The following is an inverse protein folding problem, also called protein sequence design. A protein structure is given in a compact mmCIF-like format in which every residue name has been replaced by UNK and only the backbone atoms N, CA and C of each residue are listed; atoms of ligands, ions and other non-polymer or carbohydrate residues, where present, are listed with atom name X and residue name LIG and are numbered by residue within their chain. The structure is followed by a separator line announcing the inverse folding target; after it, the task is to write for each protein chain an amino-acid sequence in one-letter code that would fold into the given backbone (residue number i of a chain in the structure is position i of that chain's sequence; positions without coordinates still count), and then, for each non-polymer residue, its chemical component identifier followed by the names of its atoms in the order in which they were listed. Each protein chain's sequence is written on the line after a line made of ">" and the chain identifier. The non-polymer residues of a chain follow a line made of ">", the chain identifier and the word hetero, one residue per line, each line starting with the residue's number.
data_IF_603157517174
#
_entry.id   IF_603157517174
#
_cell.length_a   1.000
_cell.length_b   1.000
_cell.length_c   1.000
_cell.angle_alpha   90.00
_cell.angle_beta   90.00
_cell.angle_gamma   90.00
#
_symmetry.space_group_name_H-M   'P 1'
#
loop_
_entity.id
_entity.type
_entity.pdbx_description
1 polymer ?
#
# COMPACT_ATOMS: atom_id res chain seq x y z
N UNK A 1 25.53 -61.25 16.69
CA UNK A 1 26.60 -59.94 16.25
C UNK A 1 27.10 -59.79 15.99
N UNK A 2 27.16 -60.72 14.89
CA UNK A 2 28.40 -60.91 13.97
C UNK A 2 27.94 -59.75 12.46
N UNK A 3 26.19 -59.99 12.35
CA UNK A 3 26.78 -58.81 10.80
C UNK A 3 26.71 -57.53 10.73
N UNK A 4 26.99 -56.77 12.44
CA UNK A 4 26.80 -55.64 12.52
C UNK A 4 28.49 -55.15 12.17
N UNK A 5 29.49 -55.95 13.09
CA UNK A 5 30.99 -56.32 12.66
C UNK A 5 31.61 -55.87 10.74
N UNK A 6 30.44 -56.53 10.45
CA UNK A 6 30.81 -56.89 8.90
C UNK A 6 30.89 -55.46 8.21
N UNK A 7 29.44 -54.95 8.79
CA UNK A 7 29.30 -53.23 8.12
C UNK A 7 30.01 -52.55 8.42
N UNK A 8 30.98 -52.30 9.54
CA UNK A 8 31.86 -51.33 10.34
C UNK A 8 33.14 -51.26 8.70
N UNK A 9 33.73 -52.23 8.44
CA UNK A 9 34.98 -52.26 7.45
C UNK A 9 34.63 -51.78 5.72
N UNK A 10 33.21 -51.84 5.90
CA UNK A 10 32.81 -51.25 4.12
C UNK A 10 33.27 -50.10 3.77
N UNK A 11 33.73 -49.24 4.70
CA UNK A 11 33.99 -47.98 4.25
C UNK A 11 35.31 -48.19 3.93
N UNK A 12 35.60 -48.26 2.77
CA UNK A 12 37.29 -47.76 2.45
C UNK A 12 37.56 -46.49 2.97
N UNK A 13 38.01 -46.27 3.85
CA UNK A 13 39.29 -45.20 4.44
C UNK A 13 40.07 -44.34 3.25
N UNK A 14 39.00 -43.34 2.61
CA UNK A 14 40.33 -42.73 1.66
C UNK A 14 41.42 -42.13 2.10
N UNK A 15 42.44 -42.24 1.54
CA UNK A 15 43.79 -41.50 1.62
C UNK A 15 43.47 -40.02 2.08
N UNK A 16 44.32 -39.78 3.40
CA UNK A 16 44.16 -38.07 3.26
C UNK A 16 44.52 -37.07 2.04
N UNK A 17 45.31 -37.52 0.79
CA UNK A 17 45.64 -36.87 -0.47
C UNK A 17 43.90 -36.96 -0.96
N UNK A 18 43.40 -38.22 -1.07
CA UNK A 18 42.19 -38.17 -1.93
C UNK A 18 40.62 -37.28 -1.11
N UNK A 19 40.87 -37.45 0.16
CA UNK A 19 39.98 -36.54 0.83
C UNK A 19 40.26 -35.05 0.17
N UNK A 20 41.47 -34.54 0.17
CA UNK A 20 42.36 -33.24 0.06
C UNK A 20 41.40 -32.91 -1.58
N UNK A 21 41.84 -33.87 -2.33
CA UNK A 21 41.19 -33.52 -3.64
C UNK A 21 40.09 -33.85 -3.56
N UNK A 22 39.43 -34.51 -3.23
CA UNK A 22 37.72 -34.12 -3.15
C UNK A 22 37.27 -32.60 -2.76
N UNK A 23 37.85 -32.79 -1.36
CA UNK A 23 37.83 -31.17 -0.86
C UNK A 23 37.86 -30.04 -1.80
N UNK A 24 39.07 -30.22 -2.61
CA UNK A 24 38.90 -28.76 -3.43
C UNK A 24 38.20 -29.00 -4.69
N UNK A 25 37.99 -30.13 -5.15
CA UNK A 25 37.02 -29.99 -6.34
C UNK A 25 35.66 -29.85 -5.76
N UNK A 26 35.12 -30.06 -4.71
CA UNK A 26 33.70 -29.96 -3.80
C UNK A 26 33.44 -28.04 -4.14
N UNK A 27 34.87 -27.73 -3.50
CA UNK A 27 34.78 -26.40 -3.40
C UNK A 27 34.75 -25.08 -4.57
N UNK A 28 35.83 -26.21 -5.73
CA UNK A 28 35.96 -25.61 -7.00
C UNK A 28 34.21 -25.60 -7.50
N UNK A 29 33.91 -26.34 -7.44
CA UNK A 29 31.95 -26.89 -7.85
C UNK A 29 31.36 -25.64 -7.08
N UNK A 30 31.10 -25.62 -5.67
CA UNK A 30 30.44 -24.52 -5.24
C UNK A 30 30.80 -23.37 -5.73
N UNK A 31 32.33 -22.64 -5.41
CA UNK A 31 32.48 -21.56 -6.04
C UNK A 31 32.05 -20.97 -7.54
N UNK A 32 31.83 -22.16 -8.35
CA UNK A 32 31.51 -21.86 -9.92
C UNK A 32 29.78 -21.86 -10.15
N UNK A 33 29.13 -22.77 -8.68
CA UNK A 33 27.56 -22.56 -8.72
C UNK A 33 27.26 -21.30 -7.85
N UNK A 34 28.21 -20.60 -7.07
CA UNK A 34 27.69 -19.54 -6.64
C UNK A 34 28.28 -18.23 -7.90
N UNK A 35 28.94 -18.17 -8.35
CA UNK A 35 29.08 -17.57 -9.55
C UNK A 35 27.79 -16.73 -10.46
N UNK A 36 27.87 -18.44 -10.78
CA UNK A 36 26.12 -18.31 -11.50
C UNK A 36 24.85 -17.81 -11.14
N UNK A 37 24.86 -18.07 -9.76
CA UNK A 37 24.10 -17.69 -9.30
C UNK A 37 23.98 -16.14 -9.10
N UNK A 38 25.21 -15.53 -8.72
CA UNK A 38 25.45 -14.05 -8.42
C UNK A 38 25.28 -13.61 -9.97
N UNK A 39 25.42 -14.13 -10.88
CA UNK A 39 24.83 -13.60 -11.95
C UNK A 39 23.68 -13.38 -12.49
N UNK A 40 22.84 -14.43 -12.34
CA UNK A 40 21.66 -14.31 -12.45
C UNK A 40 20.84 -13.37 -11.61
N UNK A 41 20.99 -13.29 -10.38
CA UNK A 41 20.72 -12.18 -9.52
C UNK A 41 20.65 -10.70 -9.73
N UNK A 42 22.34 -10.58 -9.87
CA UNK A 42 22.58 -9.06 -10.94
C UNK A 42 21.86 -8.75 -11.73
N UNK A 43 21.66 -9.96 -13.22
CA UNK A 43 20.95 -9.65 -14.16
C UNK A 43 19.59 -9.44 -13.58
N UNK A 44 19.19 -10.18 -13.35
CA UNK A 44 17.53 -10.03 -12.48
C UNK A 44 17.39 -8.71 -12.04
N UNK A 45 18.58 -8.04 -11.32
CA UNK A 45 18.02 -6.80 -10.37
C UNK A 45 17.94 -5.40 -11.55
N UNK A 46 19.73 -5.90 -12.36
CA UNK A 46 19.44 -5.05 -13.32
C UNK A 46 17.90 -4.79 -14.49
N UNK A 47 17.78 -6.14 -14.93
CA UNK A 47 16.24 -5.66 -15.47
C UNK A 47 14.96 -5.37 -14.79
N UNK A 48 15.21 -5.49 -13.39
CA UNK A 48 14.28 -5.12 -13.07
C UNK A 48 14.11 -3.18 -12.79
N UNK A 49 15.63 -2.75 -12.47
CA UNK A 49 15.97 -2.00 -12.82
C UNK A 49 15.54 -0.99 -13.98
N UNK A 50 15.91 -1.33 -15.00
CA UNK A 50 16.06 -1.04 -16.67
C UNK A 50 14.23 -0.52 -16.24
N UNK A 51 13.35 -1.62 -16.35
CA UNK A 51 11.92 -1.68 -16.60
C UNK A 51 11.59 -0.63 -15.43
N UNK A 52 11.71 -0.71 -14.55
CA UNK A 52 11.49 1.01 -13.78
C UNK A 52 11.94 1.86 -13.73
N UNK A 53 13.18 2.42 -14.68
CA UNK A 53 13.76 3.52 -15.12
C UNK A 53 12.83 3.94 -16.53
N UNK A 54 12.77 2.75 -17.00
CA UNK A 54 11.51 2.91 -18.33
C UNK A 54 9.76 3.49 -18.34
N UNK A 55 9.85 2.85 -16.67
CA UNK A 55 8.44 3.18 -16.31
C UNK A 55 8.49 4.25 -15.78
N UNK A 56 9.28 4.77 -14.90
CA UNK A 56 9.49 6.10 -14.38
C UNK A 56 9.67 7.34 -15.32
N UNK A 57 10.20 7.07 -16.08
CA UNK A 57 10.48 7.95 -17.15
C UNK A 57 9.09 8.16 -18.64
N UNK A 58 8.86 7.09 -18.50
CA UNK A 58 7.32 7.03 -19.56
C UNK A 58 7.92 7.18 -21.23
N UNK A 59 6.49 7.13 -21.71
CA UNK A 59 6.95 7.19 -23.13
C UNK A 59 7.37 8.38 -23.30
N UNK A 60 8.00 8.78 -24.83
CA UNK A 60 8.30 10.14 -25.57
C UNK A 60 6.99 10.73 -25.68
N UNK A 61 6.94 11.99 -25.03
CA UNK A 61 5.82 13.13 -24.49
C UNK A 61 5.06 12.88 -23.29
N UNK A 62 5.07 11.71 -22.13
CA UNK A 62 4.53 11.60 -20.93
C UNK A 62 5.50 12.03 -20.23
N UNK A 63 5.11 12.40 -19.17
CA UNK A 63 5.56 12.88 -17.49
C UNK A 63 6.45 12.17 -16.84
N UNK A 64 7.65 12.62 -16.16
CA UNK A 64 8.24 11.75 -15.56
C UNK A 64 7.42 11.43 -13.80
N UNK A 65 7.16 9.81 -13.68
CA UNK A 65 6.63 9.44 -12.57
C UNK A 65 7.41 9.70 -11.19
N UNK A 66 7.24 10.73 -10.35
CA UNK A 66 7.52 11.18 -9.17
C UNK A 66 7.47 9.96 -8.19
N UNK A 67 7.80 9.16 -8.21
CA UNK A 67 8.26 7.80 -7.14
C UNK A 67 7.93 8.14 -5.57
N UNK A 68 9.13 9.17 -5.76
CA UNK A 68 9.65 9.55 -4.45
C UNK A 68 8.71 10.24 -3.43
N UNK A 69 7.66 10.97 -4.34
CA UNK A 69 6.86 11.98 -3.96
C UNK A 69 6.13 11.96 -2.37
N UNK A 70 6.03 11.04 -2.06
CA UNK A 70 5.57 10.41 -0.61
C UNK A 70 6.67 10.32 0.38
N UNK A 71 7.96 10.49 0.16
CA UNK A 71 9.20 10.81 0.96
C UNK A 71 9.83 11.75 1.03
N UNK A 72 9.98 12.48 -0.12
CA UNK A 72 9.71 14.35 -0.03
C UNK A 72 8.89 15.05 0.71
N UNK A 73 7.51 14.26 0.61
CA UNK A 73 6.96 15.41 1.14
C UNK A 73 6.26 14.94 3.15
N UNK A 74 6.81 13.67 3.08
CA UNK A 74 7.07 13.12 4.73
C UNK A 74 8.37 13.94 5.09
N UNK A 75 9.80 14.04 4.45
CA UNK A 75 10.52 14.77 4.89
C UNK A 75 10.06 16.43 4.94
N UNK A 76 9.72 16.83 4.07
CA UNK A 76 8.94 18.58 4.13
C UNK A 76 8.43 18.76 5.07
N UNK A 77 7.05 17.77 5.71
CA UNK A 77 6.45 17.67 6.77
C UNK A 77 7.20 17.61 8.02
N UNK A 78 8.35 16.49 8.27
CA UNK A 78 9.08 16.07 9.20
C UNK A 78 9.92 17.75 9.60
N UNK A 79 10.37 18.48 8.72
CA UNK A 79 11.12 20.02 8.88
C UNK A 79 10.70 20.83 9.26
N UNK A 80 8.98 20.91 8.89
CA UNK A 80 7.60 22.27 9.19
C UNK A 80 7.64 22.04 10.74
N UNK A 81 7.56 20.49 11.07
CA UNK A 81 6.97 19.92 12.39
C UNK A 81 8.12 20.53 13.45
N UNK A 82 9.37 20.27 13.01
CA UNK A 82 10.27 20.47 13.95
C UNK A 82 10.63 22.27 13.62
N UNK A 83 10.42 22.90 12.60
CA UNK A 83 10.55 24.54 12.93
C UNK A 83 9.46 25.31 13.56
N UNK A 84 8.40 24.33 13.27
CA UNK A 84 7.09 24.60 14.49
C UNK A 84 7.33 24.36 15.90
N UNK A 85 8.18 23.36 16.52
CA UNK A 85 8.00 22.95 17.59
C UNK A 85 9.14 24.29 18.19
N UNK A 86 10.18 23.87 17.41
CA UNK A 86 11.18 25.24 17.45
C UNK A 86 10.63 26.64 18.19
N UNK A 87 10.22 27.24 16.90
CA UNK A 87 9.40 28.62 16.81
C UNK A 87 8.70 28.62 18.25
N UNK A 88 7.71 27.51 18.35
CA UNK A 88 6.96 27.53 20.05
C UNK A 88 7.91 27.18 21.22
N UNK A 89 9.07 27.21 21.66
CA UNK A 89 10.52 27.65 22.25
C UNK A 89 10.47 28.42 21.95
N UNK A 90 10.52 29.04 20.99
CA UNK A 90 11.87 30.65 21.20
C UNK A 90 10.39 31.76 21.02
N UNK A 91 8.91 31.37 21.10
CA UNK A 91 7.98 32.29 21.07
C UNK A 91 7.88 32.96 22.75
N UNK A 92 7.73 34.14 23.06
CA UNK A 92 7.04 33.65 24.72
C UNK A 92 6.17 33.46 24.80
N UNK A 93 5.42 32.30 25.42
CA UNK A 93 4.36 31.95 25.77
C UNK A 93 3.23 33.57 25.93
N UNK A 94 2.05 33.46 25.23
CA UNK A 94 1.13 34.35 25.74
C UNK A 94 0.36 34.31 26.50
N UNK A 95 1.13 35.22 27.62
CA UNK A 95 0.40 35.70 29.18
C UNK A 95 -0.68 35.12 29.53
N UNK A 96 -0.86 33.63 29.69
CA UNK A 96 -2.07 32.52 30.04
C UNK A 96 -2.22 33.13 31.61
N UNK A 97 -3.18 33.59 31.69
CA UNK A 97 -3.92 33.88 33.27
C UNK A 97 -3.25 35.11 33.87
N UNK A 98 -3.34 36.12 34.25
CA UNK A 98 -3.42 37.34 35.03
C UNK A 98 -2.53 37.01 36.08
N UNK A 99 -1.85 35.36 36.38
CA UNK A 99 -2.15 34.38 37.76
C UNK A 99 -0.43 35.06 38.05
N UNK A 100 0.27 35.76 39.27
CA UNK A 100 1.46 35.91 39.44
C UNK A 100 2.27 34.55 39.41
N UNK A 101 3.61 33.85 38.78
CA UNK A 101 4.45 32.97 39.19
C UNK A 101 4.58 32.28 40.50
N UNK A 102 4.23 31.49 40.74
CA UNK A 102 4.38 30.67 41.77
C UNK A 102 5.80 30.79 41.73
N UNK A 103 6.10 31.07 43.63
CA UNK A 103 7.40 30.66 43.87
C UNK A 103 7.87 29.74 43.86
N UNK A 104 9.24 29.34 43.47
CA UNK A 104 10.36 28.11 43.58
C UNK A 104 9.86 27.11 44.83
N UNK A 105 9.76 27.84 46.00
CA UNK A 105 9.29 26.86 47.22
C UNK A 105 8.03 26.27 46.74
N UNK A 106 7.31 27.17 46.32
CA UNK A 106 5.90 26.47 46.03
C UNK A 106 5.50 25.37 45.06
N UNK A 107 6.59 25.81 43.70
CA UNK A 107 6.72 24.50 42.66
C UNK A 107 7.38 23.76 43.26
N UNK A 108 8.83 23.36 43.89
CA UNK A 108 9.36 22.61 45.28
C UNK A 108 8.29 21.61 45.68
N UNK A 109 7.48 22.36 46.52
CA UNK A 109 6.24 21.06 47.25
C UNK A 109 4.95 21.21 46.20
N UNK A 110 4.94 21.88 45.10
CA UNK A 110 3.86 20.87 43.96
C UNK A 110 4.68 19.58 43.55
N UNK A 111 6.06 19.88 42.64
CA UNK A 111 6.72 18.85 42.26
C UNK A 111 6.81 17.28 43.26
N UNK A 112 7.49 17.52 44.68
CA UNK A 112 7.15 16.50 46.22
C UNK A 112 6.12 15.96 45.62
N UNK A 113 4.60 16.56 45.77
CA UNK A 113 3.64 16.59 46.30
C UNK A 113 3.37 15.18 44.94
N UNK A 114 3.85 15.98 43.74
CA UNK A 114 3.44 14.66 42.40
C UNK A 114 4.13 13.78 42.83
N UNK A 115 5.40 13.85 42.63
CA UNK A 115 6.37 13.06 42.90
C UNK A 115 6.31 11.50 43.87
N UNK A 116 5.18 12.01 45.45
CA UNK A 116 4.55 11.26 46.36
C UNK A 116 3.64 10.42 45.57
N UNK A 117 2.72 11.43 45.05
CA UNK A 117 1.36 10.45 44.24
C UNK A 117 2.02 9.36 43.39
N UNK A 118 3.31 9.93 42.60
CA UNK A 118 3.43 8.88 41.69
C UNK A 118 4.24 7.73 41.66
N UNK A 119 4.40 8.22 43.67
CA UNK A 119 5.69 6.77 43.84
C UNK A 119 5.08 5.65 44.51
N UNK A 120 3.52 5.83 44.95
CA UNK A 120 2.43 4.93 45.18
C UNK A 120 1.85 3.77 43.73
N UNK A 121 2.19 2.85 44.34
CA UNK A 121 1.96 1.46 43.19
C UNK A 121 0.49 1.97 42.39
N UNK A 122 -0.14 1.86 43.29
CA UNK A 122 -1.93 1.50 43.07
C UNK A 122 -2.49 2.74 42.31
N UNK A 123 -2.03 3.98 42.56
CA UNK A 123 -2.04 5.43 41.92
C UNK A 123 -1.41 4.95 40.37
N UNK A 124 -0.08 5.02 40.33
CA UNK A 124 0.30 4.90 38.93
C UNK A 124 0.13 3.62 37.88
N UNK A 125 -0.30 2.76 38.72
CA UNK A 125 -0.59 1.57 37.64
C UNK A 125 -2.32 1.63 37.17
N UNK A 126 -3.03 2.29 37.95
CA UNK A 126 -4.29 2.88 37.61
C UNK A 126 -4.21 3.79 36.42
N UNK A 127 -3.60 4.93 36.64
CA UNK A 127 -3.54 6.00 35.79
C UNK A 127 -2.83 5.10 34.55
N UNK A 128 -1.87 4.69 34.39
CA UNK A 128 -1.28 3.75 33.61
C UNK A 128 -1.96 3.03 32.66
N UNK A 129 -3.08 2.02 33.49
CA UNK A 129 -4.05 1.59 32.90
C UNK A 129 -5.01 2.27 32.32
N UNK A 130 -5.74 2.97 32.68
CA UNK A 130 -6.42 3.93 31.96
C UNK A 130 -6.17 4.72 30.68
N UNK A 131 -4.74 5.26 30.98
CA UNK A 131 -4.27 5.66 29.54
C UNK A 131 -3.88 4.94 28.53
N UNK A 132 -3.78 3.32 29.05
CA UNK A 132 -3.19 2.68 28.19
C UNK A 132 -5.04 2.14 27.17
N UNK A 133 -5.80 2.31 27.85
CA UNK A 133 -7.17 2.20 28.15
C UNK A 133 -8.04 3.08 26.90
N UNK A 134 -7.29 4.27 26.67
CA UNK A 134 -7.66 5.30 26.33
C UNK A 134 -6.36 5.21 24.59
N UNK A 135 -5.20 5.13 24.66
CA UNK A 135 -4.65 4.99 23.80
C UNK A 135 -4.22 3.68 22.77
N UNK A 136 -4.21 3.06 23.73
CA UNK A 136 -4.46 1.22 23.42
C UNK A 136 -5.31 0.89 22.21
N UNK A 137 -6.43 1.76 22.07
CA UNK A 137 -7.28 1.25 21.04
C UNK A 137 -6.22 1.23 19.47
N UNK A 138 -6.38 0.43 18.57
CA UNK A 138 -5.73 0.27 17.38
C UNK A 138 -6.78 1.11 16.46
N UNK A 139 -6.28 1.52 15.47
CA UNK A 139 -6.53 2.77 14.83
C UNK A 139 -7.17 2.32 13.70
N UNK A 140 -8.61 2.51 13.73
CA UNK A 140 -9.64 2.02 12.81
C UNK A 140 -10.84 1.37 13.66
N UNK A 141 -11.04 1.14 15.01
CA UNK A 141 -12.57 1.09 15.84
C UNK A 141 -13.48 2.76 16.41
N UNK A 142 -14.21 3.03 15.51
CA UNK A 142 -14.63 3.97 16.32
C UNK A 142 -15.10 3.80 17.68
N UNK A 143 -14.70 5.23 17.76
CA UNK A 143 -15.14 5.25 19.69
C UNK A 143 -16.18 6.26 19.79
N UNK A 144 -16.80 5.31 20.56
CA UNK A 144 -18.36 5.82 20.97
C UNK A 144 -18.02 7.03 21.78
N UNK A 145 -18.70 7.96 21.74
CA UNK A 145 -18.66 9.13 22.70
C UNK A 145 -18.93 9.01 24.13
N UNK A 146 -18.80 8.95 25.12
CA UNK A 146 -19.04 8.43 26.04
C UNK A 146 -19.58 10.08 26.63
N UNK A 147 -21.02 9.94 26.62
CA UNK A 147 -22.16 10.73 27.23
C UNK A 147 -22.09 11.08 28.50
N UNK A 148 -21.30 12.35 29.43
CA UNK A 148 -21.25 12.46 30.67
C UNK A 148 -22.73 11.96 31.68
N UNK A 149 -22.26 11.77 32.57
CA UNK A 149 -23.45 10.99 33.57
C UNK A 149 -24.42 12.79 34.16
N UNK A 150 -25.01 12.92 34.06
CA UNK A 150 -25.84 13.82 34.52
C UNK A 150 -25.91 13.64 35.65
N UNK A 151 -25.71 14.34 36.32
CA UNK A 151 -25.86 14.36 37.87
C UNK A 151 -27.36 14.52 38.20
N UNK A 152 -28.08 13.76 39.07
CA UNK A 152 -29.23 13.78 39.59
C UNK A 152 -29.80 15.21 40.25
N UNK A 153 -30.50 15.79 39.62
CA UNK A 153 -31.59 16.83 40.76
C UNK A 153 -32.96 16.77 39.82
N UNK A 154 -33.68 16.05 40.66
CA UNK A 154 -35.23 16.18 41.03
C UNK A 154 -36.34 16.36 39.72
N UNK A 155 -37.25 15.31 39.96
CA UNK A 155 -38.50 15.45 38.92
C UNK A 155 -39.12 16.66 38.82
N UNK A 156 -39.51 16.64 38.11
CA UNK A 156 -40.88 17.80 37.90
C UNK A 156 -41.85 16.81 36.75
N UNK A 157 -43.06 16.68 37.62
CA UNK A 157 -43.92 15.70 36.80
C UNK A 157 -44.48 16.39 35.51
N UNK A 158 -45.06 15.63 34.29
CA UNK A 158 -45.97 16.30 33.34
C UNK A 158 -46.73 15.19 33.14
N UNK A 159 -47.94 15.42 33.17
CA UNK A 159 -48.73 13.62 32.81
C UNK A 159 -49.48 14.02 31.52
N UNK A 160 -49.62 13.06 30.34
CA UNK A 160 -49.98 12.97 29.22
C UNK A 160 -51.55 12.74 29.52
N UNK A 161 -52.14 14.00 28.87
CA UNK A 161 -53.56 13.16 28.80
C UNK A 161 -53.91 12.39 27.44
N UNK A 162 -54.84 11.43 27.62
CA UNK A 162 -55.23 10.76 27.03
C UNK A 162 -57.03 11.56 26.38
N UNK A 163 -57.65 11.51 24.99
CA UNK A 163 -57.74 10.37 24.19
C UNK A 163 -58.53 11.06 23.33
N UNK A 164 -58.47 10.00 21.94
CA UNK A 164 -59.86 9.47 21.44
C UNK A 164 -59.70 8.50 19.99
N UNK A 165 -60.38 7.52 20.16
CA UNK A 165 -60.95 6.32 18.92
C UNK A 165 -61.77 6.92 18.35
N UNK A 166 -61.66 6.29 17.47
CA UNK A 166 -62.72 5.82 16.15
C UNK A 166 -62.28 4.55 15.72
N UNK A 167 -62.86 3.33 16.05
CA UNK A 167 -62.62 1.68 15.03
C UNK A 167 -64.06 1.88 14.16
N UNK A 168 -63.51 1.91 13.07
CA UNK A 168 -64.72 0.76 11.89
C UNK A 168 -64.61 -0.42 11.45
N UNK A 169 -64.42 -1.62 11.78
CA UNK A 169 -64.61 -2.72 11.47
C UNK A 169 -64.72 -3.55 10.12
N UNK A 170 -64.34 -4.91 10.38
CA UNK A 170 -64.75 -5.99 8.92
C UNK A 170 -64.04 -6.28 7.52
N UNK A 171 -63.21 -6.86 7.16
CA UNK A 171 -62.91 -8.21 7.19
C UNK A 171 -63.13 -8.72 5.42
N UNK A 172 -63.29 -9.76 4.90
CA UNK A 172 -61.25 -11.04 5.12
C UNK A 172 -60.70 -11.82 4.62
N UNK A 173 -60.22 -12.16 4.79
CA UNK A 173 -58.79 -13.43 4.31
C UNK A 173 -58.78 -13.95 2.96
N UNK A 174 -57.40 -13.97 2.17
CA UNK A 174 -57.18 -14.48 1.75
C UNK A 174 -55.63 -14.16 1.63
N UNK A 175 -55.26 -15.98 2.24
CA UNK A 175 -53.63 -16.44 2.10
C UNK A 175 -53.70 -17.11 0.67
N UNK A 176 -52.34 -17.96 0.02
CA UNK A 176 -51.34 -17.90 0.16
C UNK A 176 -50.13 -17.24 -0.28
N UNK A 177 -49.40 -17.10 0.23
CA UNK A 177 -47.98 -17.91 -0.53
C UNK A 177 -46.85 -17.44 -1.46
N UNK A 178 -46.16 -16.44 -1.65
CA UNK A 178 -45.11 -16.07 -2.57
C UNK A 178 -44.10 -15.48 -2.24
N UNK A 179 -43.09 -16.37 -2.43
CA UNK A 179 -41.02 -15.92 -2.07
C UNK A 179 -40.83 -14.60 -1.28
N UNK A 180 -39.77 -15.61 -0.81
CA UNK A 180 -38.75 -14.62 0.19
C UNK A 180 -38.00 -13.41 -0.62
N UNK A 181 -39.13 -12.42 -0.59
CA UNK A 181 -38.83 -11.12 -0.62
C UNK A 181 -37.39 -10.63 0.46
N UNK A 182 -36.17 -11.01 -0.35
CA UNK A 182 -34.91 -10.73 0.25
C UNK A 182 -35.04 -8.97 0.40
N UNK A 183 -35.06 -8.86 1.49
CA UNK A 183 -34.99 -7.62 2.29
C UNK A 183 -34.14 -6.88 1.85
N UNK A 184 -33.50 -6.02 0.31
CA UNK A 184 -32.31 -5.41 0.00
C UNK A 184 -32.86 -4.32 1.18
N UNK A 185 -32.09 -4.18 2.57
CA UNK A 185 -31.94 -2.88 3.10
C UNK A 185 -31.71 -2.10 1.87
N UNK A 186 -32.04 -1.23 1.69
CA UNK A 186 -32.24 0.27 0.68
C UNK A 186 -31.06 1.09 1.67
N UNK A 187 -29.94 0.51 1.52
CA UNK A 187 -28.70 1.50 1.94
C UNK A 187 -29.38 3.07 1.30
N UNK A 188 -29.56 3.87 2.51
CA UNK A 188 -29.65 5.17 1.58
C UNK A 188 -28.96 5.69 1.51
N UNK A 189 -28.43 6.00 -0.22
CA UNK A 189 -27.13 6.61 -0.69
C UNK A 189 -27.23 7.56 -0.29
N UNK A 190 -27.79 8.59 0.70
CA UNK A 190 -27.73 9.62 0.70
C UNK A 190 -26.26 9.79 1.39
N UNK A 191 -25.06 10.25 1.36
CA UNK A 191 -23.96 10.39 1.76
C UNK A 191 -24.20 11.78 2.99
N UNK A 192 -23.67 10.87 4.25
CA UNK A 192 -23.69 11.60 5.32
C UNK A 192 -22.40 13.12 4.97
N UNK A 193 -22.36 13.27 4.09
CA UNK A 193 -21.52 14.50 4.24
C UNK A 193 -21.62 15.14 2.23
N UNK A 194 -22.41 16.45 2.11
CA UNK A 194 -22.22 16.57 1.01
C UNK A 194 -21.08 17.75 0.69
N UNK A 195 -19.76 17.15 -0.24
CA UNK A 195 -19.38 17.98 -0.47
C UNK A 195 -19.91 18.94 -2.01
N UNK A 196 -19.40 20.67 -1.76
CA UNK A 196 -20.14 21.25 -2.65
C UNK A 196 -19.52 21.71 -3.98
N UNK A 197 -18.30 20.48 -3.63
CA UNK A 197 -17.46 20.59 -5.09
C UNK A 197 -17.63 19.41 -5.90
N UNK A 198 -18.72 18.80 -5.19
CA UNK A 198 -18.24 17.28 -5.41
C UNK A 198 -18.92 17.05 -7.88
N UNK A 199 -19.50 18.01 -7.83
CA UNK A 199 -19.75 18.20 -9.23
C UNK A 199 -18.57 17.99 -9.96
N UNK A 200 -18.13 19.43 -9.64
CA UNK A 200 -16.49 19.63 -10.21
C UNK A 200 -15.57 18.68 -9.99
N UNK A 201 -15.41 17.96 -9.08
CA UNK A 201 -14.10 16.93 -9.13
C UNK A 201 -14.74 15.85 -10.14
N UNK A 202 -16.72 15.32 -10.28
CA UNK A 202 -16.41 14.60 -11.20
C UNK A 202 -16.58 14.35 -12.30
N UNK A 203 -16.55 15.87 -12.65
CA UNK A 203 -16.34 16.53 -14.07
C UNK A 203 -14.89 16.22 -14.56
N UNK A 204 -13.93 16.91 -13.55
CA UNK A 204 -12.61 16.51 -13.73
C UNK A 204 -12.21 14.88 -13.91
N UNK A 205 -13.11 13.85 -12.68
CA UNK A 205 -12.51 12.91 -13.21
C UNK A 205 -13.28 11.75 -14.33
N UNK A 206 -14.16 12.45 -14.95
CA UNK A 206 -14.71 12.52 -16.18
C UNK A 206 -13.40 12.75 -17.38
N UNK A 207 -13.50 14.00 -17.01
CA UNK A 207 -12.16 14.40 -18.26
C UNK A 207 -11.08 13.72 -18.76
N UNK A 208 -10.16 13.00 -17.47
CA UNK A 208 -9.52 12.01 -16.93
C UNK A 208 -9.61 11.28 -17.56
N UNK A 209 -10.21 10.15 -17.20
CA UNK A 209 -11.34 9.12 -18.10
C UNK A 209 -10.94 9.45 -19.91
N UNK A 210 -11.66 10.09 -20.38
CA UNK A 210 -12.07 10.36 -21.78
C UNK A 210 -10.33 10.72 -22.46
N UNK A 211 -9.74 11.42 -21.73
CA UNK A 211 -8.75 11.92 -22.14
C UNK A 211 -7.04 10.76 -21.99
N UNK A 212 -7.38 9.51 -21.11
CA UNK A 212 -7.09 8.15 -20.60
C UNK A 212 -7.27 7.23 -22.09
N UNK A 213 -9.19 7.63 -22.17
CA UNK A 213 -9.43 6.53 -23.27
C UNK A 213 -8.74 7.09 -24.61
N UNK A 214 -8.61 8.65 -25.04
CA UNK A 214 -8.51 8.63 -26.42
C UNK A 214 -6.68 8.92 -26.79
N UNK A 215 -6.16 8.68 -25.14
CA UNK A 215 -4.72 7.96 -25.96
C UNK A 215 -4.52 7.17 -25.80
N UNK A 216 -5.33 5.89 -25.37
CA UNK A 216 -5.06 4.55 -25.37
C UNK A 216 -5.16 4.07 -27.00
N UNK A 217 -6.57 4.61 -27.39
CA UNK A 217 -7.01 4.89 -28.31
C UNK A 217 -5.91 4.68 -29.29
N UNK A 218 -5.16 5.99 -29.61
CA UNK A 218 -4.50 6.10 -30.34
C UNK A 218 -2.93 5.59 -30.42
N UNK A 219 -2.56 4.96 -29.01
CA UNK A 219 -1.58 3.99 -28.85
C UNK A 219 -1.73 2.26 -29.54
N UNK A 220 -3.24 2.51 -29.43
CA UNK A 220 -3.50 0.82 -30.26
C UNK A 220 -3.38 1.06 -31.82
N UNK A 221 -4.03 2.62 -32.22
CA UNK A 221 -3.88 2.84 -33.54
C UNK A 221 -2.12 2.86 -34.37
N UNK A 222 -1.60 3.47 -33.72
CA UNK A 222 -0.04 2.94 -33.90
C UNK A 222 0.44 1.82 -34.01
N UNK A 223 -0.12 1.01 -32.96
CA UNK A 223 0.45 -0.27 -32.57
C UNK A 223 0.07 -1.15 -34.13
N UNK A 224 -1.22 -0.96 -34.28
CA UNK A 224 -2.24 -1.48 -36.03
C UNK A 224 -1.30 -0.89 -36.65
N UNK A 225 -1.27 0.43 -36.91
CA UNK A 225 0.17 0.63 -38.28
C UNK A 225 1.03 -0.47 -38.07
N UNK A 226 1.77 0.11 -37.27
CA UNK A 226 3.28 -1.11 -36.90
C UNK A 226 3.24 -2.06 -37.52
N UNK A 227 2.47 -3.28 -36.70
CA UNK A 227 1.69 -4.50 -37.14
C UNK A 227 1.38 -4.50 -38.72
N UNK A 228 0.71 -3.55 -39.46
CA UNK A 228 0.55 -3.58 -41.21
C UNK A 228 1.98 -3.39 -42.05
N UNK A 229 3.00 -2.39 -41.38
CA UNK A 229 3.80 -2.39 -41.83
C UNK A 229 5.36 -3.33 -41.85
N UNK A 230 4.98 -4.06 -40.72
CA UNK A 230 5.57 -5.42 -40.36
C UNK A 230 5.64 -6.47 -41.17
N UNK A 231 4.34 -6.90 -41.61
CA UNK A 231 3.11 -7.80 -42.27
C UNK A 231 3.69 -7.23 -43.68
N UNK A 232 3.94 -6.46 -44.00
CA UNK A 232 4.33 -5.92 -45.71
C UNK A 232 5.79 -5.95 -45.66
N UNK A 233 6.55 -5.74 -44.66
CA UNK A 233 7.96 -5.97 -44.86
C UNK A 233 8.28 -7.45 -44.85
N UNK A 234 7.47 -8.22 -43.99
CA UNK A 234 7.78 -9.68 -44.10
C UNK A 234 7.60 -10.70 -45.47
N UNK A 235 6.30 -9.76 -46.06
CA UNK A 235 6.12 -10.41 -47.11
C UNK A 235 6.69 -9.83 -48.46
N UNK A 236 7.64 -8.75 -48.09
CA UNK A 236 8.61 -8.24 -49.16
C UNK A 236 9.52 -8.91 -48.95
N UNK A 237 10.51 -9.46 -48.10
CA UNK A 237 11.51 -10.15 -47.55
C UNK A 237 11.54 -11.72 -48.24
N UNK A 238 9.79 -12.45 -48.35
CA UNK A 238 9.64 -13.78 -48.57
C UNK A 238 9.74 -13.67 -50.32
N UNK A 239 9.24 -12.36 -50.80
CA UNK A 239 9.74 -12.25 -52.45
C UNK A 239 11.29 -12.13 -52.81
N UNK A 240 11.89 -11.82 -51.92
CA UNK A 240 13.01 -11.36 -51.66
C UNK A 240 14.22 -12.92 -51.98
N UNK A 241 13.40 -14.05 -51.04
CA UNK A 241 14.06 -15.27 -50.99
C UNK A 241 14.18 -15.82 -52.20
N UNK A 242 13.58 -16.04 -53.68
CA UNK A 242 13.91 -16.47 -54.46
C UNK A 242 14.60 -16.05 -55.13
N UNK A 243 15.16 -14.27 -55.36
CA UNK A 243 16.02 -14.18 -56.07
C UNK A 243 17.53 -14.20 -55.28
N UNK A 244 16.96 -14.40 -53.50
CA UNK A 244 18.76 -14.72 -52.99
C UNK A 244 18.89 -15.90 -52.97
N UNK A 245 18.33 -17.11 -53.51
CA UNK A 245 18.90 -18.00 -54.35
C UNK A 245 19.80 -18.00 -55.16
N UNK A 246 19.86 -17.42 -56.08
CA UNK A 246 20.50 -17.06 -57.59
C UNK A 246 21.53 -15.62 -57.40
N UNK A 247 21.35 -14.52 -56.99
CA UNK A 247 22.28 -13.40 -56.66
C UNK A 247 22.63 -13.13 -55.30
N UNK A 248 24.15 -13.43 -55.06
CA UNK A 248 24.74 -12.58 -53.66
C UNK A 248 24.05 -11.57 -53.28
N UNK A 249 23.94 -10.44 -54.25
CA UNK A 249 23.43 -8.79 -53.49
C UNK A 249 21.78 -9.31 -52.65
N UNK A 250 20.99 -9.74 -53.98
CA UNK A 250 19.57 -10.34 -53.25
C UNK A 250 19.78 -11.01 -52.11
N UNK A 251 20.87 -11.77 -51.47
CA UNK A 251 21.04 -12.69 -50.33
C UNK A 251 21.38 -11.38 -49.58
N UNK A 252 22.32 -10.78 -49.73
CA UNK A 252 22.70 -9.61 -48.93
C UNK A 252 22.05 -8.64 -48.03
N UNK A 253 20.37 -8.07 -49.20
CA UNK A 253 19.52 -6.90 -49.20
C UNK A 253 18.26 -8.04 -47.84
N UNK A 254 18.30 -9.67 -48.12
CA UNK A 254 17.00 -10.39 -47.35
C UNK A 254 18.12 -10.83 -46.06
N UNK A 255 19.39 -10.73 -45.83
CA UNK A 255 19.84 -10.49 -44.34
C UNK A 255 19.64 -9.13 -43.84
N UNK A 256 20.10 -7.97 -44.63
CA UNK A 256 19.73 -6.92 -43.94
C UNK A 256 18.08 -6.53 -43.06
N UNK A 257 17.37 -6.86 -44.24
CA UNK A 257 15.84 -6.87 -44.14
C UNK A 257 15.47 -7.51 -42.82
N UNK A 258 15.67 -9.10 -42.99
CA UNK A 258 15.55 -9.32 -42.01
C UNK A 258 16.05 -8.90 -40.59
N UNK A 259 16.67 -8.62 -40.59
CA UNK A 259 17.44 -7.49 -39.19
C UNK A 259 16.84 -6.91 -38.70
N UNK A 260 16.36 -5.70 -40.12
CA UNK A 260 15.58 -4.40 -39.69
C UNK A 260 13.89 -4.75 -38.96
N UNK A 261 13.35 -6.15 -39.33
CA UNK A 261 12.52 -6.51 -39.08
C UNK A 261 12.48 -7.27 -37.39
N UNK A 262 13.44 -7.28 -37.33
CA UNK A 262 13.68 -8.50 -35.99
C UNK A 262 14.43 -7.32 -34.51
N UNK A 263 14.75 -5.75 -34.93
CA UNK A 263 14.88 -4.87 -34.22
C UNK A 263 13.81 -4.38 -33.81
#
# INVERSE_FOLDING_TARGET
>A
MQVRMKLVNLGHAQSEETKKKIGIGVRMGWEKRRGKLMVQESCYFEWQNLIAEAARRGLAGEEELQWYSYNILDEQLMKEWLESVERRKTMPRTKGSRRAPKSAEQRKKIAEAIAAKWADPEYRERVCAGLSKFHGVPVGVERKAKRKPRAVTQSSKQTPKKKKETDTDFSPRNEPNKQIEKFKLRRSNRPLYKDSSAGSKLEMIKNIRAQRSATESKKTEAIERARLLIAEAEKAAKALEVAAVKSPIARASLIETRKLIAE
#
